data_IF_406231749829
#
_entry.id   IF_406231749829
#
_cell.length_a   1.000
_cell.length_b   1.000
_cell.length_c   1.000
_cell.angle_alpha   90.00
_cell.angle_beta   90.00
_cell.angle_gamma   90.00
#
_symmetry.space_group_name_H-M   'P 1'
#
loop_
_entity.id
_entity.type
_entity.pdbx_description
1 polymer ?
#
# COMPACT_ATOMS: atom_id res chain seq x y z
N UNK A 1 -16.45 -34.71 -0.26
CA UNK A 1 -15.31 -34.15 -0.42
C UNK A 1 -15.29 -32.84 -0.04
N UNK A 2 -14.60 -32.59 1.17
CA UNK A 2 -14.60 -31.28 1.59
C UNK A 2 -13.55 -30.47 0.67
N UNK A 3 -14.51 -29.59 -0.23
CA UNK A 3 -13.67 -28.84 -0.91
C UNK A 3 -13.19 -28.01 0.26
N UNK A 4 -11.86 -27.81 0.03
CA UNK A 4 -10.86 -26.77 0.05
C UNK A 4 -11.20 -25.67 -0.01
N UNK A 5 -12.33 -24.97 0.88
CA UNK A 5 -12.01 -23.89 0.26
C UNK A 5 -10.60 -22.83 0.27
N UNK A 6 -9.91 -23.22 -0.42
CA UNK A 6 -8.47 -22.26 -1.23
C UNK A 6 -9.18 -20.89 -1.32
N UNK A 7 -9.08 -20.53 -0.03
CA UNK A 7 -9.73 -18.76 -0.46
C UNK A 7 -8.62 -17.97 -1.60
N UNK A 8 -8.94 -18.05 -2.70
CA UNK A 8 -8.27 -17.69 -3.76
C UNK A 8 -7.78 -15.75 -3.16
N UNK A 9 -6.74 -15.49 -3.03
CA UNK A 9 -6.62 -13.91 -2.91
C UNK A 9 -7.22 -12.96 -4.01
N UNK A 10 -7.68 -12.24 -3.58
CA UNK A 10 -7.91 -11.03 -5.11
C UNK A 10 -7.15 -10.66 -5.62
N UNK A 11 -7.08 -10.52 -7.12
CA UNK A 11 -6.55 -9.73 -7.77
C UNK A 11 -5.69 -8.93 -7.23
N UNK A 12 -4.69 -8.53 -7.85
CA UNK A 12 -3.85 -7.00 -7.51
C UNK A 12 -4.34 -6.16 -7.06
N UNK A 13 -5.81 -5.65 -8.36
CA UNK A 13 -6.41 -4.35 -8.24
C UNK A 13 -7.20 -4.79 -6.66
N UNK A 14 -7.76 -5.71 -6.39
CA UNK A 14 -8.69 -5.61 -5.25
C UNK A 14 -7.85 -5.42 -3.91
N UNK A 15 -6.30 -6.06 -4.03
CA UNK A 15 -5.65 -6.00 -2.97
C UNK A 15 -4.40 -4.47 -2.84
N UNK A 16 -5.25 -3.60 -3.36
CA UNK A 16 -4.34 -2.35 -3.19
C UNK A 16 -5.88 -1.37 -2.55
N UNK A 17 -5.73 -1.17 -1.23
CA UNK A 17 -7.00 -0.18 -0.76
C UNK A 17 -6.71 0.85 -0.47
N UNK A 18 -7.48 1.61 -0.18
CA UNK A 18 -7.41 3.07 -0.16
C UNK A 18 -8.27 3.20 1.37
N UNK A 19 -7.51 3.65 2.09
CA UNK A 19 -7.94 4.29 3.59
C UNK A 19 -8.36 5.54 3.86
N UNK A 20 -9.01 6.14 4.32
CA UNK A 20 -8.90 7.69 4.79
C UNK A 20 -8.59 7.83 6.22
N UNK A 21 -7.63 8.59 6.58
CA UNK A 21 -6.77 8.34 7.52
C UNK A 21 -7.11 10.30 8.04
N UNK A 22 -8.06 10.40 9.25
CA UNK A 22 -8.25 11.62 9.81
C UNK A 22 -6.77 11.99 10.54
N UNK A 23 -6.17 13.00 10.09
CA UNK A 23 -4.92 12.97 11.36
C UNK A 23 -5.11 14.20 12.43
N UNK A 24 -5.10 13.74 13.72
CA UNK A 24 -5.44 15.05 14.45
C UNK A 24 -4.06 16.11 14.55
N UNK A 25 -2.59 15.54 14.40
CA UNK A 25 -1.66 15.78 14.23
C UNK A 25 -2.01 17.32 13.01
N UNK A 26 -2.32 17.35 12.30
CA UNK A 26 -2.43 18.11 10.84
C UNK A 26 -4.00 18.70 11.33
N UNK A 27 -4.89 18.48 12.50
CA UNK A 27 -6.20 19.49 12.67
C UNK A 27 -5.44 20.62 12.73
N UNK A 28 -6.59 21.38 12.20
CA UNK A 28 -5.90 23.22 12.20
C UNK A 28 -4.76 23.68 12.34
N UNK A 29 -3.92 23.11 11.51
CA UNK A 29 -2.55 23.16 11.04
C UNK A 29 -2.27 24.75 10.34
N UNK A 30 -1.19 25.49 10.97
CA UNK A 30 -1.22 27.02 10.40
C UNK A 30 -1.32 27.32 8.17
N UNK A 31 -0.90 26.18 7.90
CA UNK A 31 -0.50 26.05 6.61
C UNK A 31 -2.21 25.98 5.79
N UNK A 32 -2.80 25.50 6.39
CA UNK A 32 -4.31 24.94 6.06
C UNK A 32 -4.06 23.64 4.96
N UNK A 33 -3.32 22.83 5.55
CA UNK A 33 -3.03 21.70 4.64
C UNK A 33 -4.05 20.73 5.10
N UNK A 34 -4.81 19.91 4.26
CA UNK A 34 -5.77 19.27 4.74
C UNK A 34 -5.30 17.53 5.92
N UNK A 35 -6.46 17.68 6.61
CA UNK A 35 -6.01 16.67 7.74
C UNK A 35 -6.31 15.36 7.18
N UNK A 36 -7.19 15.56 6.62
CA UNK A 36 -7.93 14.01 6.14
C UNK A 36 -6.77 13.44 4.60
N UNK A 37 -6.69 12.24 4.65
CA UNK A 37 -5.57 12.31 3.86
C UNK A 37 -5.94 10.48 3.75
N UNK A 38 -5.65 10.19 2.17
CA UNK A 38 -6.08 8.86 1.69
C UNK A 38 -4.48 8.30 1.91
N UNK A 39 -4.44 7.03 2.35
CA UNK A 39 -3.48 6.20 2.31
C UNK A 39 -3.66 4.91 1.44
N UNK A 40 -2.95 4.44 0.73
CA UNK A 40 -2.92 3.47 -0.20
C UNK A 40 -1.88 2.61 0.31
N UNK A 41 -2.81 1.01 0.60
CA UNK A 41 -1.79 0.36 0.81
C UNK A 41 -2.40 -1.26 0.31
N UNK A 42 -0.49 -1.70 -0.32
CA UNK A 42 -0.77 -2.74 -0.84
C UNK A 42 -0.99 -3.94 0.08
N UNK A 43 -1.67 -5.44 -0.17
CA UNK A 43 -1.36 -6.26 0.43
C UNK A 43 -0.74 -7.09 -0.11
N UNK A 44 0.04 -8.26 0.04
CA UNK A 44 0.20 -9.37 -0.32
C UNK A 44 -0.82 -10.21 -0.33
N UNK A 45 -0.88 -11.14 -1.05
CA UNK A 45 -1.80 -12.55 -1.13
C UNK A 45 -1.52 -13.32 0.23
N UNK A 46 -0.32 -13.32 0.23
CA UNK A 46 -0.48 -14.39 1.46
C UNK A 46 -0.89 -13.43 3.03
N UNK A 47 -1.54 -12.26 3.01
CA UNK A 47 -2.21 -11.48 3.37
C UNK A 47 -4.04 -12.42 3.90
N UNK A 48 -4.20 -13.01 2.85
CA UNK A 48 -5.89 -13.45 2.59
C UNK A 48 -5.46 -15.10 3.19
N UNK A 49 -4.44 -15.56 3.37
CA UNK A 49 -4.53 -17.00 3.63
C UNK A 49 -4.74 -17.25 5.03
N UNK A 50 -6.00 -17.72 5.20
CA UNK A 50 -7.10 -18.20 6.64
C UNK A 50 -6.28 -18.83 6.93
N UNK A 51 -5.36 -19.96 6.76
CA UNK A 51 -4.88 -20.98 7.14
C UNK A 51 -3.57 -20.48 8.24
N UNK A 52 -3.21 -19.08 8.36
CA UNK A 52 -2.32 -18.54 8.87
C UNK A 52 -2.39 -17.31 9.82
N UNK A 53 -3.56 -17.95 10.57
CA UNK A 53 -4.33 -16.40 10.80
C UNK A 53 -3.46 -15.75 11.95
N UNK A 54 -2.60 -15.82 12.67
CA UNK A 54 -1.50 -15.57 13.38
C UNK A 54 -0.45 -15.13 12.76
N UNK A 55 -0.62 -14.73 11.60
CA UNK A 55 0.71 -14.61 11.12
C UNK A 55 1.31 -12.67 10.95
N UNK A 56 1.80 -12.43 11.46
CA UNK A 56 2.53 -11.23 11.56
C UNK A 56 2.91 -10.80 9.81
N UNK A 57 2.79 -9.66 9.53
CA UNK A 57 3.60 -9.15 8.12
C UNK A 57 4.72 -8.48 8.49
N UNK A 58 6.00 -7.78 7.94
CA UNK A 58 7.03 -6.49 8.22
C UNK A 58 5.97 -5.85 7.35
N UNK A 59 5.89 -4.35 7.52
CA UNK A 59 5.31 -3.50 7.29
C UNK A 59 6.57 -2.49 6.45
N UNK A 60 6.31 -2.17 5.34
CA UNK A 60 7.10 -0.86 4.75
C UNK A 60 6.18 0.44 4.03
N UNK A 61 7.04 1.28 4.98
CA UNK A 61 6.48 2.85 4.39
C UNK A 61 7.04 3.10 3.72
N UNK A 62 6.31 3.20 2.32
CA UNK A 62 6.91 4.21 1.04
C UNK A 62 6.64 5.41 0.97
N UNK A 63 7.69 6.06 1.10
CA UNK A 63 7.14 7.79 1.41
C UNK A 63 7.84 8.48 -0.14
N UNK A 64 7.14 9.32 -0.80
CA UNK A 64 7.01 10.05 -2.15
C UNK A 64 7.92 10.88 -1.86
N UNK A 65 9.06 11.50 -2.95
CA UNK A 65 9.86 12.16 -2.86
C UNK A 65 9.20 13.94 -2.73
N UNK A 66 9.91 14.76 -2.87
CA UNK A 66 9.57 15.99 -2.49
C UNK A 66 8.40 16.77 -3.21
N UNK A 67 8.44 16.00 -4.63
CA UNK A 67 7.52 16.80 -6.01
C UNK A 67 6.20 15.77 -6.06
N UNK A 68 6.13 14.47 -5.17
CA UNK A 68 5.48 13.21 -5.31
C UNK A 68 4.22 12.95 -4.10
N UNK A 69 3.58 12.06 -4.11
CA UNK A 69 2.55 11.99 -3.24
C UNK A 69 2.59 10.31 -3.27
N UNK A 70 1.54 9.70 -1.97
CA UNK A 70 1.70 8.46 -2.15
C UNK A 70 1.17 8.00 -3.68
N UNK A 71 -0.20 8.40 -3.93
CA UNK A 71 -0.70 7.14 -5.10
C UNK A 71 0.33 8.05 -6.56
N UNK A 72 1.22 8.62 -6.53
CA UNK A 72 1.83 8.47 -7.75
C UNK A 72 2.86 7.51 -8.09
N UNK A 73 3.30 6.67 -6.68
CA UNK A 73 4.07 5.49 -6.71
C UNK A 73 3.34 4.70 -7.82
N UNK A 74 1.72 4.63 -7.42
CA UNK A 74 0.84 3.70 -7.99
C UNK A 74 0.55 3.64 -9.37
N UNK A 75 0.85 4.78 -10.03
CA UNK A 75 1.04 5.04 -11.49
C UNK A 75 1.54 4.09 -12.39
N UNK A 76 0.67 3.54 -13.49
CA UNK A 76 1.31 3.07 -14.35
C UNK A 76 2.35 3.76 -15.21
N UNK A 77 2.96 2.79 -15.69
CA UNK A 77 4.30 2.93 -16.68
C UNK A 77 4.86 2.81 -17.49
N UNK A 78 4.46 3.34 -18.86
CA UNK A 78 4.86 2.43 -20.03
C UNK A 78 6.20 1.57 -20.06
N UNK A 79 6.31 0.54 -20.29
CA UNK A 79 7.42 -0.08 -20.40
C UNK A 79 8.16 -0.47 -19.13
N UNK A 80 7.89 -0.08 -18.12
CA UNK A 80 7.84 -0.21 -16.93
C UNK A 80 6.82 -0.97 -16.02
N UNK A 81 7.83 -2.21 -15.12
CA UNK A 81 7.25 -2.01 -14.07
C UNK A 81 6.86 -0.82 -13.20
N UNK A 82 5.93 -0.61 -12.46
CA UNK A 82 5.50 0.23 -11.50
C UNK A 82 6.00 -0.61 -9.82
N UNK A 83 5.94 -0.05 -9.00
CA UNK A 83 6.60 -0.37 -7.53
C UNK A 83 5.70 -1.60 -7.20
N UNK A 84 4.57 -1.18 -7.35
CA UNK A 84 3.33 -2.66 -6.84
C UNK A 84 3.73 -3.88 -7.76
N UNK A 85 3.96 -3.67 -8.89
CA UNK A 85 4.00 -4.60 -10.11
C UNK A 85 5.18 -5.41 -9.64
N UNK A 86 6.26 -4.62 -9.45
CA UNK A 86 7.67 -5.14 -8.90
C UNK A 86 7.71 -5.87 -7.96
N UNK A 87 6.88 -5.47 -6.58
CA UNK A 87 6.56 -5.64 -5.20
C UNK A 87 5.68 -7.37 -5.50
N UNK A 88 4.97 -6.99 -6.26
CA UNK A 88 4.36 -8.40 -6.85
C UNK A 88 4.90 -9.62 -6.96
N UNK A 89 5.75 -8.89 -8.30
CA UNK A 89 7.00 -10.10 -8.98
C UNK A 89 7.97 -10.64 -7.92
N UNK A 90 8.52 -9.61 -6.88
CA UNK A 90 10.00 -9.97 -6.00
C UNK A 90 8.87 -11.43 -5.05
N UNK A 91 7.73 -10.61 -4.80
CA UNK A 91 7.37 -11.32 -2.94
C UNK A 91 6.68 -13.11 -4.04
N UNK A 92 5.81 -12.96 -5.37
CA UNK A 92 5.25 -14.16 -5.84
C UNK A 92 6.89 -15.25 -6.23
N UNK A 93 7.91 -14.47 -6.81
CA UNK A 93 9.24 -15.19 -7.17
C UNK A 93 9.95 -15.62 -5.76
N UNK A 94 9.12 -15.42 -4.64
CA UNK A 94 10.15 -15.77 -3.34
C UNK A 94 11.79 -14.92 -3.19
N UNK A 95 12.00 -13.75 -4.03
CA UNK A 95 12.91 -12.96 -3.46
C UNK A 95 12.62 -11.85 -2.34
N UNK A 96 11.38 -12.12 -1.89
CA UNK A 96 11.15 -11.24 -1.18
C UNK A 96 10.12 -11.67 -0.21
N UNK A 97 10.05 -11.70 1.31
CA UNK A 97 9.12 -11.96 1.97
C UNK A 97 7.61 -10.86 1.69
N UNK A 98 6.35 -11.94 2.10
CA UNK A 98 5.41 -11.36 1.89
C UNK A 98 5.49 -9.79 3.21
N UNK A 99 5.42 -8.95 2.42
CA UNK A 99 5.29 -7.57 2.98
C UNK A 99 3.75 -6.54 2.54
N UNK A 100 3.23 -5.81 3.58
CA UNK A 100 2.41 -4.80 3.69
C UNK A 100 3.33 -3.41 3.24
N UNK A 101 2.55 -2.57 2.53
CA UNK A 101 3.87 -1.70 1.73
C UNK A 101 2.54 -0.36 1.97
N UNK A 102 2.71 0.40 2.71
CA UNK A 102 1.71 1.48 2.59
C UNK A 102 2.56 2.73 2.03
N UNK A 103 1.40 3.04 1.56
CA UNK A 103 2.15 4.55 0.74
C UNK A 103 1.51 5.98 1.21
N UNK A 104 2.07 6.72 2.61
CA UNK A 104 1.08 7.71 2.86
C UNK A 104 0.99 8.45 1.96
N UNK A 105 0.37 9.68 2.16
CA UNK A 105 -0.01 11.14 1.20
C UNK A 105 0.57 12.14 2.42
N UNK A 106 1.78 12.43 1.98
CA UNK A 106 2.97 13.29 2.88
C UNK A 106 2.98 14.45 1.86
N UNK A 107 1.85 15.25 1.40
CA UNK A 107 2.48 16.06 0.45
C UNK A 107 1.92 17.39 0.82
N UNK A 108 2.12 18.80 0.74
CA UNK A 108 2.13 19.65 1.64
C UNK A 108 2.06 20.72 0.66
N UNK A 109 1.80 22.28 0.80
CA UNK A 109 1.77 23.20 0.41
C UNK A 109 3.24 23.89 -0.23
N UNK A 110 4.14 23.07 0.72
CA UNK A 110 5.67 23.29 0.05
C UNK A 110 6.30 22.18 -0.34
N UNK A 111 5.47 21.19 -0.57
CA UNK A 111 5.76 20.27 -1.27
C UNK A 111 6.08 18.56 -0.78
N UNK A 112 6.72 17.43 -1.26
CA UNK A 112 6.07 15.99 -0.58
C UNK A 112 7.37 16.15 0.31
N UNK A 113 7.34 14.51 1.17
CA UNK A 113 7.91 14.34 2.42
C UNK A 113 7.64 15.04 3.68
#
# INVERSE_FOLDING_TARGET
>A
MPTQQTVTAPSLENRLITLQHNSSVLANNPLGDPSQRPVNVYLPKAYYDRRRKNRRFAVLYSLAGFTGAGPGQLNWKGFEENLVERLERLITSKQMAPTIVVFPDCFTAFGGT
#
